data_IF_541287599387
#
_entry.id   IF_541287599387
#
_cell.length_a   1.000
_cell.length_b   1.000
_cell.length_c   1.000
_cell.angle_alpha   90.00
_cell.angle_beta   90.00
_cell.angle_gamma   90.00
#
_symmetry.space_group_name_H-M   'P 1'
#
loop_
_entity.id
_entity.type
_entity.pdbx_description
1 polymer ?
#
# COMPACT_ATOMS: atom_id res chain seq x y z
N UNK A 1 -33.01 30.93 -3.87
CA UNK A 1 -31.26 30.47 -3.52
C UNK A 1 -31.88 29.25 -2.75
N UNK A 2 -32.54 29.33 -1.19
CA UNK A 2 -32.97 27.85 -0.73
C UNK A 2 -33.58 26.66 -1.51
N UNK A 3 -34.64 26.97 -1.92
CA UNK A 3 -35.37 26.35 -3.00
C UNK A 3 -34.36 25.56 -3.78
N UNK A 4 -33.44 26.62 -4.85
CA UNK A 4 -32.44 25.31 -5.94
C UNK A 4 -31.39 24.48 -5.14
N UNK A 5 -30.90 25.16 -3.73
CA UNK A 5 -29.66 24.02 -3.10
C UNK A 5 -30.72 22.74 -2.23
N UNK A 6 -32.14 22.49 -2.08
CA UNK A 6 -32.23 22.05 -1.83
C UNK A 6 -33.18 20.78 -2.71
N UNK A 7 -32.86 20.97 -3.88
CA UNK A 7 -32.88 20.20 -5.11
C UNK A 7 -31.40 20.07 -5.79
N UNK A 8 -30.51 20.47 -5.17
CA UNK A 8 -29.61 20.31 -5.48
C UNK A 8 -28.93 18.71 -4.55
N UNK A 9 -29.27 18.91 -3.44
CA UNK A 9 -29.38 18.22 -2.06
C UNK A 9 -29.68 16.84 -2.23
N UNK A 10 -31.28 16.60 -2.48
CA UNK A 10 -31.91 16.27 -3.12
C UNK A 10 -31.90 15.24 -4.38
N UNK A 11 -31.33 15.83 -5.06
CA UNK A 11 -30.53 15.01 -6.88
C UNK A 11 -29.17 14.60 -6.09
N UNK A 12 -28.42 15.21 -5.15
CA UNK A 12 -27.21 14.61 -4.68
C UNK A 12 -27.55 12.98 -3.82
N UNK A 13 -28.30 12.68 -2.69
CA UNK A 13 -29.14 11.85 -2.35
C UNK A 13 -29.48 10.69 -2.85
N UNK A 14 -29.96 10.95 -4.53
CA UNK A 14 -30.53 10.53 -5.33
C UNK A 14 -29.45 9.63 -5.91
N UNK A 15 -28.25 10.71 -6.54
CA UNK A 15 -27.48 9.89 -7.43
C UNK A 15 -26.71 9.06 -5.98
N UNK A 16 -25.71 9.37 -4.88
CA UNK A 16 -25.37 8.68 -4.01
C UNK A 16 -26.77 6.82 -3.80
N UNK A 17 -27.63 7.41 -4.05
CA UNK A 17 -28.54 5.95 -3.81
C UNK A 17 -28.30 5.09 -5.00
N UNK A 18 -28.70 5.73 -6.28
CA UNK A 18 -28.43 5.01 -7.20
C UNK A 18 -26.67 4.27 -7.59
N UNK A 19 -25.39 5.20 -6.94
CA UNK A 19 -24.70 4.49 -7.05
C UNK A 19 -23.83 3.65 -6.27
N UNK A 20 -24.74 3.72 -4.89
CA UNK A 20 -24.67 2.33 -4.10
C UNK A 20 -25.27 1.52 -4.73
N UNK A 21 -26.77 1.53 -5.27
CA UNK A 21 -27.16 0.39 -6.10
C UNK A 21 -26.64 -0.36 -7.07
N UNK A 22 -25.65 0.19 -7.99
CA UNK A 22 -24.85 0.07 -9.43
C UNK A 22 -23.78 -0.69 -8.62
N UNK A 23 -23.09 -0.02 -7.27
CA UNK A 23 -21.99 -0.83 -7.07
C UNK A 23 -22.08 -2.28 -6.51
N UNK A 24 -23.56 -2.28 -5.54
CA UNK A 24 -23.93 -3.95 -4.84
C UNK A 24 -23.98 -4.54 -6.04
N UNK A 25 -25.04 -4.00 -6.93
CA UNK A 25 -25.14 -5.17 -8.05
C UNK A 25 -24.11 -5.75 -8.94
N UNK A 26 -23.08 -4.69 -9.32
CA UNK A 26 -22.12 -5.04 -9.91
C UNK A 26 -20.89 -5.96 -9.04
N UNK A 27 -20.62 -5.74 -7.43
CA UNK A 27 -20.47 -6.61 -6.78
C UNK A 27 -20.64 -8.22 -6.37
N UNK A 28 -22.66 -8.08 -6.53
CA UNK A 28 -22.70 -9.33 -6.51
C UNK A 28 -23.05 -9.72 -8.28
N UNK A 29 -22.52 -9.57 -8.95
CA UNK A 29 -22.56 -10.11 -10.32
C UNK A 29 -21.56 -11.03 -10.15
N UNK A 30 -22.90 -12.38 -11.24
CA UNK A 30 -21.66 -13.55 -10.88
C UNK A 30 -21.17 -13.86 -12.58
N UNK A 31 -20.09 -13.79 -11.82
CA UNK A 31 -18.85 -14.31 -13.04
C UNK A 31 -18.52 -15.65 -13.40
N UNK A 32 -18.34 -16.56 -14.85
CA UNK A 32 -18.33 -17.68 -14.60
C UNK A 32 -17.34 -18.44 -13.42
N UNK A 33 -17.67 -19.81 -12.70
CA UNK A 33 -17.41 -20.04 -11.61
C UNK A 33 -15.71 -20.55 -11.92
N UNK A 34 -15.02 -20.35 -11.05
CA UNK A 34 -13.20 -20.55 -11.82
C UNK A 34 -12.98 -21.59 -12.54
N UNK A 35 -13.55 -23.03 -11.78
CA UNK A 35 -13.36 -24.49 -12.25
C UNK A 35 -14.46 -25.14 -13.52
N UNK A 36 -14.99 -23.87 -14.09
CA UNK A 36 -16.21 -23.96 -14.86
C UNK A 36 -15.34 -24.42 -16.04
N UNK A 37 -16.15 -25.07 -17.39
CA UNK A 37 -15.36 -24.70 -18.55
C UNK A 37 -15.54 -23.29 -19.33
N UNK A 38 -16.21 -22.44 -18.87
CA UNK A 38 -16.64 -21.27 -19.54
C UNK A 38 -15.41 -20.42 -19.03
N UNK A 39 -14.81 -20.46 -17.77
CA UNK A 39 -13.84 -19.93 -17.45
C UNK A 39 -12.23 -20.12 -18.03
N UNK A 40 -12.32 -21.28 -18.29
CA UNK A 40 -11.61 -21.86 -19.65
C UNK A 40 -11.39 -21.72 -20.58
N UNK A 41 -12.57 -21.15 -20.95
CA UNK A 41 -12.60 -21.21 -22.52
C UNK A 41 -12.41 -19.69 -22.96
N UNK A 42 -12.20 -18.62 -21.45
CA UNK A 42 -11.52 -17.55 -21.95
C UNK A 42 -10.40 -16.71 -22.09
N UNK A 43 -9.60 -18.35 -21.91
CA UNK A 43 -8.44 -18.46 -21.99
C UNK A 43 -7.69 -18.47 -23.71
N UNK A 44 -7.86 -18.19 -24.67
CA UNK A 44 -8.23 -18.09 -26.13
C UNK A 44 -7.09 -17.10 -26.81
N UNK A 45 -7.11 -17.58 -27.72
CA UNK A 45 -5.70 -16.77 -28.86
C UNK A 45 -6.34 -15.56 -28.66
N UNK A 46 -7.55 -15.07 -28.71
CA UNK A 46 -7.85 -13.45 -27.78
C UNK A 46 -7.39 -12.87 -26.93
N UNK A 47 -6.76 -13.07 -26.00
CA UNK A 47 -6.32 -13.06 -24.92
C UNK A 47 -4.36 -12.34 -25.26
N UNK A 48 -4.21 -12.96 -25.88
CA UNK A 48 -2.58 -12.04 -26.41
C UNK A 48 -2.66 -11.00 -26.86
N UNK A 49 -3.80 -10.91 -27.76
CA UNK A 49 -4.09 -9.71 -28.11
C UNK A 49 -4.66 -8.44 -27.21
N UNK A 50 -5.60 -8.64 -26.38
CA UNK A 50 -6.03 -7.83 -25.59
C UNK A 50 -4.85 -7.28 -24.11
N UNK A 51 -3.79 -8.46 -24.32
CA UNK A 51 -2.56 -7.82 -23.30
C UNK A 51 -1.73 -6.76 -24.62
N UNK A 52 -1.44 -7.49 -25.22
CA UNK A 52 -0.68 -6.46 -26.36
C UNK A 52 -1.22 -4.77 -26.63
N UNK A 53 -2.77 -4.86 -26.99
CA UNK A 53 -3.36 -3.40 -26.95
C UNK A 53 -3.74 -2.61 -25.53
N UNK A 54 -4.01 -3.13 -24.37
CA UNK A 54 -3.54 -2.86 -23.04
C UNK A 54 -1.93 -2.38 -23.12
N UNK A 55 -1.25 -2.63 -23.84
CA UNK A 55 0.83 -2.58 -23.61
C UNK A 55 0.75 -1.09 -24.26
N UNK A 56 -0.06 -1.26 -25.46
CA UNK A 56 0.12 -0.16 -26.47
C UNK A 56 -0.67 0.92 -26.54
N UNK A 57 -1.82 1.23 -25.58
CA UNK A 57 -2.11 2.08 -25.21
C UNK A 57 -1.74 2.87 -23.97
N UNK A 58 -0.86 2.02 -23.60
CA UNK A 58 0.22 2.76 -22.39
C UNK A 58 0.77 4.45 -22.92
N UNK A 59 0.23 5.14 -21.98
CA UNK A 59 0.45 6.32 -22.62
C UNK A 59 1.85 6.89 -21.66
N UNK A 60 2.74 6.75 -22.27
CA UNK A 60 3.96 7.83 -21.57
C UNK A 60 3.66 9.36 -21.19
N UNK A 61 3.53 9.46 -20.22
CA UNK A 61 3.34 11.10 -20.16
C UNK A 61 4.59 11.83 -20.93
N UNK A 62 4.39 12.56 -21.61
CA UNK A 62 5.33 13.01 -22.37
C UNK A 62 6.02 14.18 -22.08
N UNK A 63 6.60 14.45 -22.99
CA UNK A 63 8.09 15.57 -22.82
C UNK A 63 6.67 17.19 -21.81
N UNK A 64 5.22 16.91 -22.25
CA UNK A 64 4.26 18.21 -21.66
C UNK A 64 3.95 17.88 -20.41
N UNK A 65 4.04 17.08 -19.82
CA UNK A 65 4.02 16.25 -18.10
C UNK A 65 5.16 16.61 -17.62
N UNK A 66 6.56 16.40 -18.28
CA UNK A 66 7.59 16.86 -17.37
C UNK A 66 7.73 18.09 -17.58
N UNK A 67 7.47 18.83 -18.42
CA UNK A 67 7.62 20.67 -18.73
C UNK A 67 6.58 21.45 -17.44
N UNK A 68 5.13 20.51 -17.25
CA UNK A 68 4.34 21.08 -16.23
C UNK A 68 4.67 20.60 -14.91
N UNK A 69 5.28 19.63 -14.69
CA UNK A 69 5.85 19.16 -12.60
C UNK A 69 7.07 18.96 -13.10
N UNK A 70 8.09 19.74 -13.45
CA UNK A 70 9.48 19.67 -13.69
C UNK A 70 9.64 20.33 -12.14
N UNK A 71 9.02 21.80 -11.90
CA UNK A 71 9.56 21.97 -10.42
C UNK A 71 8.61 21.02 -9.13
N UNK A 72 8.15 20.17 -9.53
CA UNK A 72 7.81 19.19 -8.14
C UNK A 72 8.54 17.98 -8.46
N UNK A 73 8.82 17.76 -9.55
CA UNK A 73 10.41 16.65 -9.23
C UNK A 73 11.56 16.93 -8.64
N UNK A 74 12.06 18.18 -9.14
CA UNK A 74 13.30 19.14 -8.82
C UNK A 74 12.89 18.99 -6.42
N UNK A 75 11.44 19.38 -6.92
CA UNK A 75 11.54 19.30 -4.97
C UNK A 75 11.48 18.39 -4.70
N UNK A 76 11.38 17.27 -5.20
CA UNK A 76 11.55 15.72 -5.01
C UNK A 76 12.76 15.09 -4.87
N UNK A 77 13.61 15.68 -5.91
CA UNK A 77 14.93 15.47 -5.76
C UNK A 77 15.64 16.48 -4.39
N UNK A 78 15.35 17.27 -4.39
CA UNK A 78 15.88 18.58 -3.41
C UNK A 78 15.69 17.84 -1.89
N UNK A 79 14.58 17.56 -1.82
CA UNK A 79 13.80 17.21 -0.16
C UNK A 79 14.67 15.71 -0.07
N UNK A 80 14.44 14.49 -1.37
CA UNK A 80 15.33 13.52 -1.04
C UNK A 80 16.90 13.51 -0.69
N UNK A 81 17.61 14.47 -1.57
CA UNK A 81 18.91 14.54 -1.27
C UNK A 81 19.19 15.20 0.41
N UNK A 82 18.54 16.28 0.57
CA UNK A 82 18.21 16.96 1.93
C UNK A 82 18.34 15.88 3.17
N UNK A 83 17.51 14.88 2.93
CA UNK A 83 17.16 13.96 3.53
C UNK A 83 18.20 13.22 4.37
N UNK A 84 18.91 12.49 2.66
CA UNK A 84 19.74 11.66 3.21
C UNK A 84 21.47 12.43 3.47
N UNK A 85 21.63 13.78 2.81
CA UNK A 85 22.33 14.34 4.04
C UNK A 85 22.54 14.73 4.92
N UNK A 86 21.37 14.92 5.58
CA UNK A 86 20.63 14.98 6.89
C UNK A 86 21.03 13.85 7.32
N UNK A 87 20.47 12.69 7.25
CA UNK A 87 20.61 11.54 7.66
C UNK A 87 22.47 10.89 7.82
N UNK A 88 23.37 11.36 6.86
CA UNK A 88 24.55 11.17 6.69
C UNK A 88 25.36 11.71 7.45
N UNK A 89 25.07 12.69 7.66
CA UNK A 89 25.89 13.91 8.43
C UNK A 89 25.33 13.94 9.96
N UNK A 90 24.56 13.51 10.27
CA UNK A 90 24.24 13.21 12.01
C UNK A 90 23.95 11.69 11.98
N UNK A 91 24.55 10.31 11.14
CA UNK A 91 24.27 9.15 11.65
C UNK A 91 24.95 8.71 12.89
N UNK A 92 26.35 9.44 13.62
CA UNK A 92 26.75 9.81 14.78
C UNK A 92 25.38 9.34 15.79
N UNK A 93 25.25 10.76 15.59
CA UNK A 93 23.83 10.58 16.88
C UNK A 93 22.52 9.94 17.10
N UNK A 94 22.21 9.67 15.31
CA UNK A 94 20.91 8.69 14.94
C UNK A 94 21.46 7.10 15.51
N UNK A 95 22.54 6.86 15.40
CA UNK A 95 23.15 5.49 15.99
C UNK A 95 22.87 5.27 17.57
N UNK A 96 23.44 6.10 18.29
CA UNK A 96 23.02 6.56 19.59
C UNK A 96 21.87 6.44 20.20
N UNK A 97 20.40 6.58 18.98
CA UNK A 97 19.43 6.52 19.80
C UNK A 97 18.80 5.12 18.91
N UNK A 98 17.83 4.56 20.07
CA UNK A 98 17.45 3.40 19.13
C UNK A 98 15.74 3.50 18.45
N UNK A 99 15.32 4.62 18.79
CA UNK A 99 14.32 4.71 17.70
C UNK A 99 15.04 5.68 16.29
N UNK A 100 16.19 6.29 16.42
CA UNK A 100 16.33 6.72 14.70
C UNK A 100 17.29 5.75 13.99
N UNK A 101 18.04 4.76 15.02
CA UNK A 101 19.16 3.53 14.05
C UNK A 101 18.83 3.16 12.86
N UNK A 102 17.33 3.03 12.39
CA UNK A 102 16.77 2.56 11.50
C UNK A 102 17.56 3.40 10.25
N UNK A 103 17.04 4.50 10.38
CA UNK A 103 17.12 5.51 9.30
C UNK A 103 18.84 5.73 9.20
N UNK A 104 19.97 6.01 9.97
CA UNK A 104 20.79 5.75 10.08
C UNK A 104 21.83 4.70 9.15
N UNK A 105 21.29 3.08 9.54
CA UNK A 105 21.20 2.40 9.12
C UNK A 105 21.01 2.52 7.31
N UNK A 106 19.87 2.82 6.89
CA UNK A 106 19.54 3.09 5.66
C UNK A 106 18.91 4.30 4.94
N UNK A 107 20.21 5.39 4.66
CA UNK A 107 19.92 6.48 4.53
C UNK A 107 19.53 6.93 3.29
N UNK A 108 20.02 5.68 2.62
CA UNK A 108 19.15 6.24 1.02
C UNK A 108 17.72 6.05 0.82
N UNK A 109 17.83 4.83 1.41
CA UNK A 109 16.40 4.56 1.62
C UNK A 109 14.88 5.30 2.10
N UNK A 110 15.64 5.85 3.52
CA UNK A 110 14.88 7.33 4.22
C UNK A 110 14.43 8.33 3.36
N UNK A 111 15.55 8.88 2.42
CA UNK A 111 15.40 10.31 1.77
C UNK A 111 14.66 10.13 0.22
N UNK A 112 14.58 8.64 -0.12
CA UNK A 112 13.30 8.08 -1.08
C UNK A 112 12.28 8.19 -0.57
N UNK A 113 11.77 7.66 0.36
CA UNK A 113 10.72 7.24 1.18
C UNK A 113 10.13 8.43 1.68
N UNK A 114 11.07 9.40 1.84
CA UNK A 114 10.67 10.55 2.57
C UNK A 114 9.73 11.72 0.95
N UNK A 115 10.98 11.68 -0.06
CA UNK A 115 10.61 12.21 -1.42
C UNK A 115 9.51 11.79 -2.25
N UNK A 116 9.51 10.47 -1.95
CA UNK A 116 7.89 9.59 -2.39
C UNK A 116 7.12 9.98 -1.62
N UNK A 117 6.74 9.89 -0.58
CA UNK A 117 5.87 10.27 0.19
C UNK A 117 5.50 11.91 0.04
N UNK A 118 5.70 12.82 0.34
CA UNK A 118 5.57 14.57 -0.06
C UNK A 118 4.93 14.81 -1.19
N UNK A 119 5.78 13.59 -2.47
CA UNK A 119 4.99 13.81 -3.72
C UNK A 119 4.28 13.11 -4.07
N UNK A 120 3.90 11.70 -3.35
CA UNK A 120 2.41 11.61 -3.85
C UNK A 120 0.96 12.21 -3.84
N UNK A 121 1.22 12.86 -2.78
CA UNK A 121 -0.28 14.07 -2.84
C UNK A 121 -0.25 15.25 -4.17
N UNK A 122 0.83 15.28 -4.83
CA UNK A 122 1.00 15.78 -5.82
C UNK A 122 0.22 15.49 -7.04
N UNK A 123 1.16 14.22 -6.72
CA UNK A 123 0.73 13.52 -8.08
C UNK A 123 -0.38 12.52 -8.40
N UNK A 124 -1.30 12.42 -7.29
CA UNK A 124 -2.61 11.92 -6.82
C UNK A 124 -3.79 13.14 -7.83
N UNK A 125 -3.64 14.55 -7.22
CA UNK A 125 -4.13 15.34 -7.95
C UNK A 125 -3.43 16.38 -8.91
N UNK A 126 -2.42 15.62 -9.57
CA UNK A 126 -1.71 16.42 -10.35
C UNK A 126 -2.10 16.25 -12.01
N UNK A 127 -2.82 15.15 -12.35
CA UNK A 127 -3.12 14.41 -13.26
C UNK A 127 -2.06 13.61 -13.55
N UNK A 128 -1.01 12.87 -12.95
CA UNK A 128 0.35 11.72 -13.59
C UNK A 128 -0.48 11.23 -14.30
N UNK A 129 -0.16 10.64 -15.33
CA UNK A 129 0.13 9.28 -15.90
C UNK A 129 0.11 8.24 -14.68
N UNK A 130 -0.98 7.04 -14.78
CA UNK A 130 -1.11 5.11 -14.58
C UNK A 130 0.52 4.49 -14.14
N UNK A 131 1.71 4.84 -14.84
CA UNK A 131 2.81 4.54 -15.14
C UNK A 131 3.82 5.94 -13.76
N UNK A 132 3.20 6.76 -14.01
CA UNK A 132 4.46 7.94 -12.83
C UNK A 132 3.92 7.67 -11.55
N UNK A 133 2.78 6.85 -11.30
CA UNK A 133 1.83 6.69 -10.19
C UNK A 133 2.41 5.30 -9.60
N UNK A 134 2.32 4.32 -10.50
CA UNK A 134 2.88 3.27 -10.09
C UNK A 134 4.32 3.04 -9.92
N UNK A 135 5.28 3.75 -10.51
CA UNK A 135 6.83 4.18 -10.74
C UNK A 135 7.30 4.54 -8.80
N UNK A 136 6.40 5.83 -8.59
CA UNK A 136 6.62 6.42 -7.73
C UNK A 136 6.01 5.49 -6.39
N UNK A 137 4.85 4.82 -5.93
CA UNK A 137 4.28 3.86 -5.44
C UNK A 137 5.03 2.80 -5.20
N UNK A 138 6.22 2.68 -6.36
CA UNK A 138 7.10 1.47 -6.01
C UNK A 138 8.63 1.71 -5.67
N UNK A 139 8.72 2.54 -5.72
CA UNK A 139 9.98 3.87 -5.05
C UNK A 139 9.58 3.31 -3.47
N UNK A 140 8.65 4.00 -3.45
CA UNK A 140 7.81 4.33 -1.74
C UNK A 140 7.83 3.04 -1.25
N UNK A 141 7.18 1.99 -1.43
CA UNK A 141 7.05 1.00 -0.90
C UNK A 141 8.15 0.32 -0.99
N UNK A 142 8.94 -0.09 -1.71
CA UNK A 142 10.17 -0.66 -1.96
C UNK A 142 11.65 0.09 -0.80
N UNK A 143 11.22 1.22 -0.61
CA UNK A 143 11.87 2.33 0.05
C UNK A 143 11.47 1.68 1.94
N UNK A 144 10.22 2.04 1.92
CA UNK A 144 9.40 1.73 3.32
C UNK A 144 9.43 -0.11 3.58
N UNK A 145 10.02 -0.63 2.70
CA UNK A 145 10.11 -2.51 3.07
C UNK A 145 11.24 -2.43 3.30
N UNK A 146 12.84 -1.49 2.79
CA UNK A 146 14.10 -1.90 3.41
C UNK A 146 14.05 -0.63 4.70
N UNK A 147 12.97 0.49 5.02
CA UNK A 147 13.23 0.88 6.16
C UNK A 147 13.14 0.06 7.50
N UNK A 148 11.51 -0.51 7.23
CA UNK A 148 10.56 -1.04 8.23
C UNK A 148 11.45 -2.43 8.87
N UNK A 149 12.21 -3.12 8.10
CA UNK A 149 13.03 -4.49 7.62
C UNK A 149 13.90 -4.27 8.55
N UNK A 150 14.46 -2.71 9.00
CA UNK A 150 15.83 -2.41 9.73
C UNK A 150 15.06 -2.03 11.21
N UNK A 151 14.13 -2.31 11.39
CA UNK A 151 13.13 -1.68 12.60
C UNK A 151 13.03 -3.12 13.14
N UNK A 152 12.60 -4.45 12.28
CA UNK A 152 12.22 -5.70 12.78
C UNK A 152 13.27 -6.38 12.72
N UNK A 153 13.42 -7.59 14.09
CA UNK A 153 14.37 -8.32 14.92
C UNK A 153 14.12 -9.15 13.88
N UNK A 154 13.35 -10.01 13.85
CA UNK A 154 13.03 -11.08 13.41
C UNK A 154 12.69 -11.18 11.68
N UNK A 155 13.73 -11.98 11.03
CA UNK A 155 14.12 -12.47 9.98
C UNK A 155 12.55 -12.33 9.05
N UNK A 156 11.38 -13.41 9.53
CA UNK A 156 10.30 -13.65 9.19
C UNK A 156 9.42 -12.35 9.04
N UNK A 157 9.26 -11.56 10.25
CA UNK A 157 8.48 -10.18 10.22
C UNK A 157 8.77 -9.41 8.98
N UNK A 158 9.93 -9.43 8.69
CA UNK A 158 10.77 -8.61 7.59
C UNK A 158 10.53 -8.88 6.54
N UNK A 159 10.40 -10.51 6.11
CA UNK A 159 9.93 -11.31 4.66
C UNK A 159 8.12 -10.48 4.97
N UNK A 160 7.50 -10.50 5.43
CA UNK A 160 6.27 -10.09 5.32
C UNK A 160 5.91 -9.06 4.55
N UNK A 161 6.48 -7.76 5.40
CA UNK A 161 6.57 -6.91 5.07
C UNK A 161 7.36 -6.94 3.40
N UNK A 162 8.11 -7.57 3.28
CA UNK A 162 8.47 -7.26 1.05
C UNK A 162 7.27 -8.45 0.52
N UNK A 163 6.99 -9.47 1.60
CA UNK A 163 6.27 -10.07 0.33
C UNK A 163 4.74 -8.81 0.28
N UNK A 164 4.35 -8.65 1.12
CA UNK A 164 3.04 -7.53 1.01
C UNK A 164 3.43 -6.63 0.01
N UNK A 165 4.50 -6.01 0.02
CA UNK A 165 5.21 -4.61 -0.69
C UNK A 165 4.77 -5.07 -2.28
N UNK A 166 5.79 -5.99 -2.67
CA UNK A 166 5.68 -6.76 -4.18
C UNK A 166 4.26 -7.30 -4.36
N UNK A 167 3.38 -7.94 -3.54
CA UNK A 167 1.77 -7.99 -4.38
C UNK A 167 1.50 -6.29 -4.06
N UNK A 168 1.79 -5.48 -3.47
CA UNK A 168 1.22 -4.25 -3.72
C UNK A 168 1.68 -3.79 -5.74
N UNK A 169 2.57 -4.36 -5.24
CA UNK A 169 3.96 -3.42 -6.87
C UNK A 169 2.51 -4.33 -7.68
N UNK A 170 3.03 -6.19 -7.86
CA UNK A 170 2.50 -6.31 -8.82
C UNK A 170 0.74 -5.83 -9.22
N UNK A 171 -0.11 -5.94 -7.99
CA UNK A 171 -1.19 -5.65 -8.32
C UNK A 171 -1.70 -4.02 -8.71
N UNK A 172 -0.63 -2.74 -8.80
CA UNK A 172 -1.03 -1.93 -9.30
C UNK A 172 -0.32 -2.19 -10.73
N UNK A 173 0.66 -3.06 -11.22
CA UNK A 173 1.04 -3.18 -12.45
C UNK A 173 -0.20 -3.68 -13.07
N UNK A 174 -0.54 -4.93 -12.32
CA UNK A 174 -1.45 -5.45 -13.00
C UNK A 174 -2.66 -4.56 -13.69
N UNK A 175 -3.51 -3.55 -12.70
CA UNK A 175 -3.79 -2.88 -12.71
C UNK A 175 -4.07 -1.25 -13.75
N UNK A 176 -2.56 -0.96 -13.78
CA UNK A 176 -1.88 0.04 -14.76
C UNK A 176 -1.66 -0.84 -16.31
N UNK A 177 -1.69 -1.64 -16.30
CA UNK A 177 -1.33 -2.39 -18.01
C UNK A 177 -3.08 -3.09 -18.38
N UNK A 178 -4.23 -2.47 -17.16
CA UNK A 178 -5.60 -3.28 -17.94
C UNK A 178 -5.37 -4.45 -18.20
N UNK A 179 -5.27 -5.37 -17.35
CA UNK A 179 -4.54 -6.95 -17.39
C UNK A 179 -6.17 -7.39 -17.78
N UNK A 180 -6.51 -8.44 -18.75
CA UNK A 180 -7.33 -9.10 -18.65
C UNK A 180 -8.13 -10.08 -17.61
N UNK A 181 -9.57 -9.58 -17.42
CA UNK A 181 -10.32 -10.30 -16.35
C UNK A 181 -9.86 -11.66 -15.67
N UNK A 182 -9.26 -12.48 -16.66
CA UNK A 182 -9.61 -13.64 -16.23
C UNK A 182 -8.07 -14.12 -15.55
N UNK A 183 -7.21 -13.62 -16.46
CA UNK A 183 -5.56 -13.69 -15.70
C UNK A 183 -5.57 -12.83 -14.25
N UNK A 184 -6.17 -11.72 -14.12
CA UNK A 184 -5.92 -10.75 -12.71
C UNK A 184 -7.06 -11.31 -11.89
N UNK A 185 -8.44 -12.38 -12.06
CA UNK A 185 -8.73 -13.80 -11.30
C UNK A 185 -7.86 -14.51 -10.74
N UNK A 186 -6.84 -15.37 -11.94
CA UNK A 186 -6.16 -16.33 -11.77
C UNK A 186 -4.65 -15.89 -10.69
N UNK A 187 -4.46 -14.61 -10.95
CA UNK A 187 -3.11 -13.66 -9.58
C UNK A 187 -4.10 -13.92 -8.30
N UNK A 188 -5.33 -13.47 -8.31
CA UNK A 188 -5.74 -12.99 -7.04
C UNK A 188 -6.27 -14.61 -6.13
N UNK A 189 -6.44 -15.44 -7.02
CA UNK A 189 -6.84 -16.70 -5.84
C UNK A 189 -4.76 -17.13 -5.71
N UNK A 190 -3.88 -17.04 -6.74
CA UNK A 190 -2.44 -17.44 -6.24
C UNK A 190 -2.08 -16.85 -5.06
N UNK A 191 -2.13 -15.17 -5.51
CA UNK A 191 -1.79 -14.51 -4.61
C UNK A 191 -2.57 -14.70 -2.91
N UNK A 192 -3.75 -14.71 -2.73
CA UNK A 192 -4.40 -15.17 -1.78
C UNK A 192 -3.64 -16.66 -1.42
N UNK A 193 -3.80 -17.37 -2.11
CA UNK A 193 -3.73 -18.72 -1.86
C UNK A 193 -2.27 -18.61 -1.34
N UNK A 194 -0.86 -17.89 -1.81
CA UNK A 194 0.01 -17.66 -0.97
C UNK A 194 -0.17 -16.94 0.33
N UNK A 195 -1.05 -16.03 0.60
CA UNK A 195 -0.93 -15.46 1.84
C UNK A 195 -1.45 -16.19 2.58
N UNK A 196 -2.45 -16.73 2.61
CA UNK A 196 -2.88 -17.88 3.56
C UNK A 196 -1.92 -19.18 3.73
N UNK A 197 -1.14 -19.51 2.75
CA UNK A 197 0.09 -20.21 3.39
C UNK A 197 1.08 -19.41 4.19
N UNK A 198 1.12 -18.25 4.45
CA UNK A 198 1.95 -17.55 4.72
C UNK A 198 1.15 -16.92 6.18
N UNK A 199 0.31 -16.96 5.93
CA UNK A 199 -0.16 -16.48 7.38
C UNK A 199 -0.68 -17.88 8.21
N UNK A 200 -0.73 -18.90 8.23
CA UNK A 200 -0.73 -20.41 8.68
C UNK A 200 0.76 -20.60 9.36
N UNK A 201 1.41 -20.60 8.32
CA UNK A 201 2.79 -21.36 9.04
C UNK A 201 3.73 -19.93 9.63
N UNK A 202 3.39 -18.51 9.55
CA UNK A 202 3.63 -17.62 10.78
C UNK A 202 3.02 -17.49 11.57
N UNK A 203 1.81 -17.71 11.55
CA UNK A 203 0.92 -18.09 12.98
C UNK A 203 1.29 -19.29 13.88
N UNK A 204 1.52 -20.27 13.38
CA UNK A 204 2.22 -21.20 13.95
C UNK A 204 3.91 -20.32 14.64
N UNK A 205 4.74 -20.03 13.82
CA UNK A 205 5.79 -19.68 14.55
C UNK A 205 5.91 -18.52 15.90
N UNK A 206 4.65 -17.48 15.32
CA UNK A 206 4.60 -17.07 16.35
C UNK A 206 3.82 -17.55 17.74
N UNK A 207 3.22 -18.07 17.76
CA UNK A 207 2.83 -19.24 18.86
C UNK A 207 4.16 -19.70 19.57
N UNK A 208 5.11 -20.23 18.27
CA UNK A 208 6.41 -21.04 19.20
C UNK A 208 7.12 -19.77 19.93
N UNK A 209 7.31 -18.50 19.18
CA UNK A 209 8.26 -17.66 19.55
C UNK A 209 7.69 -17.11 20.81
N UNK A 210 6.59 -17.03 21.77
CA UNK A 210 5.52 -16.17 22.06
C UNK A 210 5.36 -15.09 21.90
N UNK A 211 5.55 -14.52 20.82
CA UNK A 211 4.89 -13.50 20.43
C UNK A 211 3.70 -12.96 21.07
N UNK A 212 3.43 -11.23 20.79
CA UNK A 212 1.57 -10.69 21.35
C UNK A 212 0.97 -11.90 20.60
N UNK A 213 -0.39 -12.31 21.20
CA UNK A 213 -1.33 -12.61 21.32
C UNK A 213 -2.33 -11.78 20.51
N UNK A 214 -1.90 -10.79 20.02
CA UNK A 214 -2.93 -9.89 19.67
C UNK A 214 -2.29 -10.13 17.89
N UNK A 215 -0.97 -10.42 17.92
CA UNK A 215 -0.58 -10.66 16.51
C UNK A 215 -0.39 -11.56 16.02
N UNK A 216 -0.74 -12.75 16.85
CA UNK A 216 -1.46 -14.23 16.57
C UNK A 216 -2.31 -13.98 15.88
N UNK A 217 -3.69 -13.44 16.72
CA UNK A 217 -4.78 -13.44 16.13
C UNK A 217 -5.02 -12.82 15.02
N UNK A 218 -4.30 -11.64 14.72
CA UNK A 218 -4.40 -10.88 12.99
C UNK A 218 -4.06 -11.93 12.42
N UNK A 219 -2.61 -12.28 12.44
CA UNK A 219 -2.80 -13.43 11.32
C UNK A 219 -3.47 -14.57 11.00
N UNK A 220 -4.10 -15.22 12.10
CA UNK A 220 -5.30 -15.76 11.85
C UNK A 220 -6.52 -15.69 11.48
N UNK A 221 -6.91 -14.06 11.47
CA UNK A 221 -7.95 -13.34 10.62
C UNK A 221 -7.70 -13.22 9.35
N UNK A 222 -6.37 -13.15 8.66
CA UNK A 222 -6.16 -13.10 7.31
C UNK A 222 -6.25 -14.11 6.90
N UNK A 223 -5.74 -14.90 7.86
CA UNK A 223 -6.21 -16.50 7.06
C UNK A 223 -7.43 -17.05 6.96
N UNK A 224 -8.11 -16.39 7.37
CA UNK A 224 -9.67 -17.25 7.55
C UNK A 224 -10.44 -16.28 6.14
N UNK A 225 -9.61 -14.47 6.17
CA UNK A 225 -10.46 -13.63 4.95
C UNK A 225 -9.93 -14.03 3.57
N UNK A 226 -8.57 -14.41 3.92
CA UNK A 226 -7.95 -15.32 2.46
C UNK A 226 -8.59 -16.60 1.89
N UNK A 227 -9.37 -17.40 3.05
CA UNK A 227 -10.25 -18.57 2.78
C UNK A 227 -11.03 -18.19 2.40
N UNK A 228 -11.75 -17.41 2.75
CA UNK A 228 -13.29 -16.96 2.16
C UNK A 228 -12.92 -16.38 1.18
N UNK A 229 -12.09 -15.71 0.64
CA UNK A 229 -12.01 -14.80 -0.89
C UNK A 229 -11.66 -15.64 -1.93
N UNK A 230 -10.79 -16.68 -1.57
CA UNK A 230 -10.92 -17.87 -2.47
C UNK A 230 -11.69 -18.66 -2.50
N UNK A 231 -12.68 -18.51 -1.77
CA UNK A 231 -14.27 -19.46 -1.90
C UNK A 231 -15.05 -18.70 -2.28
N UNK A 232 -14.44 -17.13 -2.40
CA UNK A 232 -16.29 -16.36 -2.95
C UNK A 232 -15.14 -16.59 -4.53
N UNK A 233 -14.43 -16.81 -4.93
CA UNK A 233 -13.77 -16.43 -6.25
C UNK A 233 -13.84 -17.73 -7.15
N UNK A 234 -13.83 -19.18 -6.30
CA UNK A 234 -14.25 -20.41 -6.97
C UNK A 234 -15.71 -20.18 -7.36
N UNK A 235 -16.70 -19.35 -6.52
CA UNK A 235 -18.13 -19.67 -6.79
C UNK A 235 -18.44 -18.42 -7.64
N UNK A 236 -17.64 -17.69 -8.35
CA UNK A 236 -17.64 -16.68 -9.30
C UNK A 236 -17.97 -14.94 -8.83
N UNK A 237 -17.80 -15.14 -7.56
CA UNK A 237 -18.18 -13.69 -6.87
C UNK A 237 -16.94 -12.88 -7.24
N UNK A 238 -16.37 -12.70 -8.22
CA UNK A 238 -14.92 -12.35 -8.63
C UNK A 238 -14.81 -10.94 -8.49
N UNK A 239 -15.71 -9.82 -8.41
CA UNK A 239 -15.73 -8.52 -8.28
C UNK A 239 -15.65 -8.21 -6.44
N UNK A 240 -16.90 -9.03 -6.09
CA UNK A 240 -16.21 -9.15 -4.74
C UNK A 240 -14.76 -9.59 -3.67
N UNK A 241 -14.40 -10.50 -4.44
CA UNK A 241 -13.32 -11.04 -3.63
C UNK A 241 -12.03 -10.03 -4.51
N UNK A 242 -12.05 -9.55 -5.70
CA UNK A 242 -11.09 -8.53 -5.53
C UNK A 242 -11.09 -7.52 -5.06
N UNK A 243 -11.90 -6.57 -4.78
CA UNK A 243 -12.92 -5.97 -3.84
C UNK A 243 -11.85 -5.95 -2.49
N UNK A 244 -12.51 -7.09 -1.98
CA UNK A 244 -11.70 -7.54 -0.72
C UNK A 244 -10.58 -7.99 -1.07
N UNK A 245 -9.96 -8.11 -1.99
CA UNK A 245 -8.40 -8.60 -1.88
C UNK A 245 -7.86 -7.29 -1.81
N UNK A 246 -8.01 -6.00 -2.77
CA UNK A 246 -7.64 -4.87 -2.87
C UNK A 246 -7.21 -4.21 -1.47
N UNK A 247 -8.74 -4.22 -0.85
CA UNK A 247 -8.72 -3.17 -0.06
C UNK A 247 -8.06 -3.67 1.54
N UNK A 248 -8.00 -4.71 1.36
CA UNK A 248 -7.51 -5.93 2.61
C UNK A 248 -5.76 -5.32 2.78
N UNK A 249 -5.47 -5.22 1.13
CA UNK A 249 -3.79 -4.97 1.33
C UNK A 249 -3.33 -3.92 1.27
N UNK A 250 -4.35 -2.92 0.81
CA UNK A 250 -3.99 -1.29 0.62
C UNK A 250 -4.39 -1.17 2.46
N UNK A 251 -4.84 -2.07 3.09
CA UNK A 251 -5.64 -1.22 4.94
C UNK A 251 -4.26 -1.78 5.32
N UNK A 252 -4.29 -2.70 4.67
CA UNK A 252 -2.46 -3.70 6.38
C UNK A 252 -1.49 -2.31 5.65
N UNK A 253 -1.21 -2.43 4.27
CA UNK A 253 -0.28 -1.42 3.73
C UNK A 253 0.10 0.48 4.47
N UNK A 254 -1.32 0.79 4.68
CA UNK A 254 -1.67 2.20 5.03
C UNK A 254 -1.58 1.81 6.95
N UNK A 255 -2.06 0.27 7.20
CA UNK A 255 -1.77 0.33 8.57
C UNK A 255 -0.40 0.62 8.82
N UNK A 256 0.81 -0.62 8.32
CA UNK A 256 1.92 -0.30 8.18
C UNK A 256 2.84 0.83 8.45
N UNK A 257 1.99 2.05 6.95
CA UNK A 257 2.80 3.31 6.97
C UNK A 257 2.02 3.99 8.42
N UNK A 258 1.48 3.59 8.89
CA UNK A 258 1.16 4.60 10.32
C UNK A 258 1.22 4.31 11.54
N UNK A 259 2.05 2.78 11.55
CA UNK A 259 3.28 2.21 12.58
C UNK A 259 4.62 2.96 12.41
N UNK A 260 5.13 3.17 11.29
CA UNK A 260 6.26 3.84 10.98
C UNK A 260 5.99 5.27 11.28
N UNK A 261 4.76 5.99 11.20
CA UNK A 261 4.60 7.70 11.44
C UNK A 261 4.69 7.31 12.82
N UNK A 262 3.67 6.73 13.64
CA UNK A 262 4.03 7.44 15.03
C UNK A 262 4.79 6.68 15.67
N UNK A 263 5.90 5.55 15.06
CA UNK A 263 6.96 5.20 15.71
C UNK A 263 8.04 6.37 15.95
N UNK A 264 7.74 7.48 14.74
CA UNK A 264 8.86 8.50 14.42
C UNK A 264 8.56 9.68 14.87
N UNK A 265 7.38 9.77 15.15
CA UNK A 265 6.52 10.61 16.02
C UNK A 265 6.93 10.80 17.38
N UNK A 266 6.87 9.63 17.90
CA UNK A 266 7.06 9.32 19.70
C UNK A 266 8.87 9.61 19.34
N UNK A 267 9.42 9.39 18.52
CA UNK A 267 11.19 9.87 18.62
C UNK A 267 11.36 11.19 18.22
N UNK A 268 10.71 11.97 17.79
CA UNK A 268 10.24 13.13 17.69
C UNK A 268 10.54 13.99 19.22
N UNK A 269 8.81 13.67 19.66
CA UNK A 269 8.65 13.77 21.06
C UNK A 269 9.79 13.58 22.32
N UNK A 270 10.44 12.43 22.21
CA UNK A 270 11.39 11.57 23.06
C UNK A 270 12.88 13.17 22.64
N UNK A 271 13.04 13.08 21.48
CA UNK A 271 14.36 14.05 21.34
C UNK A 271 13.58 15.54 21.47
N UNK A 272 12.50 15.81 21.42
CA UNK A 272 12.27 17.40 21.97
C UNK A 272 12.42 17.66 23.19
N UNK A 273 12.03 16.65 23.94
CA UNK A 273 11.55 16.46 25.48
C UNK A 273 13.01 16.47 25.99
N UNK A 274 13.92 15.41 25.38
CA UNK A 274 15.37 15.90 26.09
C UNK A 274 16.07 16.70 25.37
N UNK A 275 16.34 17.71 24.45
CA UNK A 275 17.02 19.06 23.95
C UNK A 275 16.46 20.20 24.48
N UNK A 276 14.93 20.06 25.24
CA UNK A 276 13.97 21.24 25.67
C UNK A 276 15.14 21.94 26.98
N UNK A 277 14.71 22.88 26.99
CA UNK A 277 15.05 23.72 28.40
C UNK A 277 14.34 23.02 29.14
N UNK A 278 12.71 22.90 29.45
CA UNK A 278 11.78 22.11 29.82
C UNK A 278 12.13 21.43 30.99
N UNK A 279 13.62 20.51 30.76
CA UNK A 279 13.83 19.52 31.62
C UNK A 279 14.48 20.52 33.34
N UNK A 280 14.67 21.27 32.99
CA UNK A 280 14.55 22.39 34.00
C UNK A 280 13.61 23.06 34.62
N UNK A 281 12.47 22.78 34.38
CA UNK A 281 10.97 22.59 35.55
C UNK A 281 11.01 21.37 35.69
N UNK A 282 11.72 21.36 37.27
CA UNK A 282 11.32 20.30 38.53
C UNK A 282 10.39 19.43 38.59
N UNK A 283 9.22 19.72 37.81
CA UNK A 283 7.70 19.50 38.42
C UNK A 283 7.19 18.27 37.43
N UNK A 284 7.95 17.66 36.46
CA UNK A 284 7.63 16.76 35.88
C UNK A 284 8.13 15.14 35.99
N UNK A 285 9.52 15.31 37.16
CA UNK A 285 10.16 14.10 37.72
C UNK A 285 9.97 13.85 39.09
N UNK A 286 8.62 13.33 39.48
CA UNK A 286 8.56 12.98 40.89
C UNK A 286 7.61 12.14 40.41
N UNK A 287 8.39 10.77 40.32
CA UNK A 287 7.57 9.35 40.64
C UNK A 287 8.42 8.40 39.52
#
# INVERSE_FOLDING_TARGET
AADIQAKIDALAIELDSLIVDDQRDALLFASPPMLSSVYFNQFSSSLSYTIREGLDEISWSGSRFLARHGGNFLFQGLLTLIVIITVFRNRRALNESKRWRFLAARPFSAGLFFGAITTIWFYYFGGASAIWKLAIDAVAGLSFARLSGALVDASWKRKFVYVLIFALIITDLLNVFDFPLPLFRLYTVLAALAFLLLCIRWAGKSIRQKDSGFYTWSLRLGALIFAALIIAELWGKAALAQDIFLSLIDSIATALVFMLLLYMINGVLEWAFRSSPLRRTTVLYKD
#
